data_IF_621121080088
#
_entry.id   IF_621121080088
#
_cell.length_a   1.000
_cell.length_b   1.000
_cell.length_c   1.000
_cell.angle_alpha   90.00
_cell.angle_beta   90.00
_cell.angle_gamma   90.00
#
_symmetry.space_group_name_H-M   'P 1'
#
loop_
_entity.id
_entity.type
_entity.pdbx_description
1 polymer ?
#
# COMPACT_ATOMS: atom_id res chain seq x y z
N UNK A 1 20.80 15.07 -12.88
CA UNK A 1 20.70 16.61 -13.57
C UNK A 1 20.06 17.65 -13.13
N UNK A 2 18.27 17.30 -13.14
CA UNK A 2 17.38 18.17 -13.01
C UNK A 2 17.29 17.99 -11.49
N UNK A 3 17.23 17.31 -10.58
CA UNK A 3 16.99 16.84 -9.15
C UNK A 3 18.29 17.41 -8.46
N UNK A 4 19.31 17.49 -9.15
CA UNK A 4 20.92 18.37 -8.51
C UNK A 4 20.39 19.51 -8.42
N UNK A 5 19.72 20.12 -9.61
CA UNK A 5 19.83 21.56 -10.33
C UNK A 5 18.93 22.13 -8.93
N UNK A 6 17.70 21.52 -9.05
CA UNK A 6 16.41 22.05 -8.00
C UNK A 6 17.08 21.87 -6.59
N UNK A 7 17.31 20.91 -6.09
CA UNK A 7 18.26 20.83 -4.62
C UNK A 7 19.15 22.53 -4.34
N UNK A 8 20.04 22.30 -5.55
CA UNK A 8 21.09 23.34 -5.49
C UNK A 8 20.17 24.40 -5.25
N UNK A 9 19.25 24.78 -5.86
CA UNK A 9 18.69 26.48 -6.23
C UNK A 9 17.62 26.58 -5.09
N UNK A 10 16.95 25.35 -4.04
CA UNK A 10 15.96 25.74 -3.55
C UNK A 10 16.83 26.83 -1.99
N UNK A 11 15.60 27.31 -2.23
CA UNK A 11 15.81 28.26 -0.70
C UNK A 11 15.46 27.32 0.47
N UNK A 12 14.57 26.26 0.24
CA UNK A 12 14.01 25.55 1.58
C UNK A 12 13.64 24.15 0.73
N UNK A 13 13.68 23.24 1.53
CA UNK A 13 13.23 21.88 0.99
C UNK A 13 12.84 21.40 2.49
N UNK A 14 11.42 20.83 2.27
CA UNK A 14 10.67 20.09 3.24
C UNK A 14 10.68 18.58 3.44
N UNK A 15 10.95 18.20 4.03
CA UNK A 15 11.25 16.67 4.37
C UNK A 15 10.20 16.14 5.52
N UNK A 16 9.84 14.97 4.90
CA UNK A 16 8.95 14.49 5.78
C UNK A 16 9.00 13.91 7.16
N UNK A 17 10.75 12.74 7.16
CA UNK A 17 11.40 13.07 8.37
C UNK A 17 12.76 13.18 7.96
N UNK A 18 13.57 12.91 9.37
CA UNK A 18 14.93 12.96 9.51
C UNK A 18 15.81 11.91 8.51
N UNK A 19 15.19 10.92 8.50
CA UNK A 19 15.91 9.74 7.64
C UNK A 19 15.63 10.41 5.93
N UNK A 20 14.93 10.96 5.44
CA UNK A 20 14.59 11.89 4.12
C UNK A 20 16.03 12.12 4.17
N UNK A 21 16.25 13.17 5.14
CA UNK A 21 17.10 14.13 5.19
C UNK A 21 19.05 13.63 5.29
N UNK A 22 18.84 12.57 5.61
CA UNK A 22 20.22 12.05 6.09
C UNK A 22 20.53 10.96 5.29
N UNK A 23 18.96 10.03 4.79
CA UNK A 23 19.52 9.10 3.72
C UNK A 23 19.25 9.13 2.24
N UNK A 24 18.04 9.98 2.24
CA UNK A 24 17.66 10.23 1.00
C UNK A 24 18.37 11.74 0.30
N UNK A 25 17.71 12.31 0.84
CA UNK A 25 19.07 14.00 0.39
C UNK A 25 19.99 14.06 1.01
N UNK A 26 20.66 13.60 1.92
CA UNK A 26 22.12 13.20 2.21
C UNK A 26 22.93 12.53 0.96
N UNK A 27 22.41 11.31 0.01
CA UNK A 27 23.43 11.09 -0.78
C UNK A 27 23.33 12.25 -2.05
N UNK A 28 22.99 13.53 -1.84
CA UNK A 28 23.32 14.48 -2.75
C UNK A 28 24.76 15.67 -2.87
N UNK A 29 25.32 15.27 -3.79
CA UNK A 29 26.97 16.35 -3.91
C UNK A 29 26.90 17.27 -3.33
N UNK A 30 25.79 18.27 -3.45
CA UNK A 30 25.40 19.60 -2.90
C UNK A 30 25.12 19.40 -0.88
N UNK A 31 26.11 19.62 -0.12
CA UNK A 31 25.64 19.99 1.31
C UNK A 31 24.24 20.82 1.31
N UNK A 32 23.02 19.87 1.17
CA UNK A 32 21.46 20.13 1.74
C UNK A 32 21.84 20.92 3.08
N UNK A 33 22.57 20.09 3.76
CA UNK A 33 23.06 20.78 5.31
C UNK A 33 22.79 22.30 5.59
N UNK A 34 21.31 22.80 6.50
CA UNK A 34 20.89 24.03 6.76
C UNK A 34 19.45 24.44 5.44
N UNK A 35 19.45 23.93 4.84
CA UNK A 35 18.42 24.04 3.54
C UNK A 35 17.36 22.94 3.95
N UNK A 36 17.44 21.58 4.53
CA UNK A 36 15.94 21.21 5.03
C UNK A 36 15.44 21.15 6.32
N UNK A 37 14.01 21.16 6.46
CA UNK A 37 13.02 21.35 7.12
C UNK A 37 12.30 20.48 7.02
N UNK A 38 12.71 19.51 8.47
CA UNK A 38 11.96 18.44 8.65
C UNK A 38 10.31 18.78 9.35
N UNK A 39 9.42 18.79 8.52
CA UNK A 39 7.83 18.97 8.36
C UNK A 39 7.34 17.90 8.76
N UNK A 40 7.03 17.04 9.44
CA UNK A 40 5.85 15.72 9.19
C UNK A 40 4.61 16.13 8.96
N UNK A 41 4.33 15.35 7.52
CA UNK A 41 2.88 15.16 7.53
C UNK A 41 1.63 15.06 7.92
N UNK A 42 0.18 15.26 8.14
CA UNK A 42 -0.30 14.31 8.65
C UNK A 42 -1.60 14.22 8.08
N UNK A 43 -2.96 13.49 8.62
CA UNK A 43 -4.07 13.53 8.32
C UNK A 43 -4.82 14.26 7.83
N UNK A 44 -5.83 14.42 6.81
CA UNK A 44 -6.79 15.54 6.91
C UNK A 44 -8.04 15.80 7.81
N UNK A 45 -8.28 14.04 8.43
CA UNK A 45 -9.69 13.65 8.85
C UNK A 45 -9.23 12.44 9.69
N UNK A 46 -8.75 13.16 11.22
CA UNK A 46 -8.67 11.84 11.99
C UNK A 46 -9.44 10.78 11.97
N UNK A 47 -10.99 11.14 12.25
CA UNK A 47 -11.73 10.31 12.48
C UNK A 47 -12.39 9.49 11.37
N UNK A 48 -11.49 9.35 10.22
CA UNK A 48 -11.81 8.38 9.13
C UNK A 48 -11.02 6.89 9.22
N UNK A 49 -9.61 6.74 10.87
CA UNK A 49 -9.58 6.00 11.29
C UNK A 49 -10.59 5.71 13.04
N UNK A 50 -11.71 5.57 12.88
CA UNK A 50 -12.15 5.12 13.80
C UNK A 50 -12.72 3.70 13.61
N UNK A 51 -12.10 3.01 14.51
CA UNK A 51 -12.36 1.85 14.42
C UNK A 51 -13.54 0.71 14.74
N UNK A 52 -14.68 1.84 15.72
CA UNK A 52 -15.77 1.60 16.02
C UNK A 52 -16.85 1.28 14.52
N UNK A 53 -16.70 2.14 13.49
CA UNK A 53 -17.32 2.25 12.21
C UNK A 53 -17.17 1.40 11.24
N UNK A 54 -18.10 0.41 10.94
CA UNK A 54 -17.49 -0.37 9.42
C UNK A 54 -18.53 0.26 8.06
N UNK A 55 -18.03 0.80 6.85
CA UNK A 55 -19.08 0.34 5.58
C UNK A 55 -19.57 -0.61 5.19
N UNK A 56 -20.65 -0.74 5.01
CA UNK A 56 -21.27 -1.88 4.51
C UNK A 56 -21.29 -2.30 3.02
N UNK A 57 -20.76 -1.30 2.26
CA UNK A 57 -20.32 -1.32 0.89
C UNK A 57 -18.88 -2.28 0.67
N UNK A 58 -17.71 -2.14 2.07
CA UNK A 58 -16.94 -2.98 1.71
C UNK A 58 -16.88 -4.19 2.81
N UNK A 59 -17.62 -4.27 3.18
CA UNK A 59 -18.12 -5.18 4.34
C UNK A 59 -18.26 -6.90 3.15
N UNK A 60 -20.00 -5.58 2.54
CA UNK A 60 -20.05 -6.71 1.26
C UNK A 60 -19.12 -7.08 0.41
N UNK A 61 -18.54 -6.18 -0.01
CA UNK A 61 -17.48 -6.80 -1.19
C UNK A 61 -16.14 -7.72 -0.62
N UNK A 62 -15.63 -7.89 0.88
CA UNK A 62 -15.16 -8.70 1.13
C UNK A 62 -15.98 -10.19 1.63
N UNK A 63 -17.12 -9.91 1.52
CA UNK A 63 -18.11 -10.98 1.97
C UNK A 63 -18.27 -12.12 0.17
N UNK A 64 -18.00 -11.63 -0.68
CA UNK A 64 -17.97 -11.72 -2.19
C UNK A 64 -16.85 -12.68 -2.75
N UNK A 65 -15.57 -11.87 -1.57
CA UNK A 65 -14.58 -12.31 -2.31
C UNK A 65 -13.46 -13.37 -1.59
N UNK A 66 -13.79 -13.22 0.23
CA UNK A 66 -13.14 -14.21 0.99
C UNK A 66 -14.30 -15.05 1.57
N UNK A 67 -13.90 -15.86 1.64
CA UNK A 67 -15.11 -17.38 1.97
C UNK A 67 -15.37 -17.12 3.62
N UNK A 68 -14.02 -16.46 4.95
CA UNK A 68 -15.01 -16.25 5.89
C UNK A 68 -13.76 -14.92 6.34
N UNK A 69 -14.57 -13.84 5.92
CA UNK A 69 -13.97 -12.46 5.86
C UNK A 69 -13.86 -11.76 7.09
N UNK A 70 -14.86 -12.44 8.46
CA UNK A 70 -15.12 -12.37 9.58
C UNK A 70 -14.15 -13.27 10.90
N UNK A 71 -14.34 -14.47 10.27
CA UNK A 71 -13.10 -15.30 11.30
C UNK A 71 -11.84 -15.51 10.66
N UNK A 72 -10.96 -14.45 10.39
CA UNK A 72 -9.84 -14.69 10.07
C UNK A 72 -9.03 -13.03 10.39
N UNK A 73 -7.86 -13.13 10.64
CA UNK A 73 -6.95 -12.16 10.83
C UNK A 73 -7.18 -11.57 9.58
N UNK A 74 -7.12 -10.24 9.04
CA UNK A 74 -7.00 -9.23 8.04
C UNK A 74 -5.63 -8.80 7.96
N UNK A 75 -4.85 -9.67 6.91
CA UNK A 75 -3.74 -8.35 6.11
C UNK A 75 -4.31 -7.32 5.15
N UNK A 76 -4.08 -6.07 5.20
CA UNK A 76 -4.38 -5.34 4.63
C UNK A 76 -3.05 -4.50 4.23
N UNK A 77 -3.06 -4.50 2.69
CA UNK A 77 -1.98 -3.72 2.38
C UNK A 77 -2.80 -3.09 0.94
N UNK A 78 -2.31 -1.41 1.27
CA UNK A 78 -3.28 -0.31 0.33
C UNK A 78 -1.75 0.31 -0.13
N UNK A 79 -1.97 -0.08 -1.81
CA UNK A 79 -0.86 0.80 -2.12
C UNK A 79 -1.00 0.85 -3.41
N UNK A 80 -0.28 1.77 -4.32
CA UNK A 80 -0.18 1.49 -5.85
C UNK A 80 0.33 0.45 -6.41
N UNK A 81 -0.13 0.02 -7.58
CA UNK A 81 0.65 -0.97 -8.27
C UNK A 81 1.92 -0.14 -9.14
N UNK A 82 3.02 -0.61 -8.35
CA UNK A 82 4.09 0.10 -8.50
C UNK A 82 5.69 -1.24 -7.79
N UNK A 83 6.51 -1.25 -8.98
CA UNK A 83 7.23 -2.20 -8.66
C UNK A 83 8.26 -2.30 -6.92
N UNK A 84 8.35 -0.98 -6.86
CA UNK A 84 9.09 -0.60 -5.95
C UNK A 84 7.80 -0.87 -4.19
N UNK A 85 6.99 -1.32 -4.32
CA UNK A 85 6.02 -1.07 -2.99
C UNK A 85 5.90 -3.11 -3.38
N UNK A 86 6.58 -3.71 -3.91
CA UNK A 86 7.02 -5.21 -3.91
C UNK A 86 6.14 -6.08 -3.28
N UNK A 87 4.83 -5.46 -4.09
CA UNK A 87 3.25 -6.22 -3.78
C UNK A 87 3.35 -8.21 -3.99
N UNK A 88 3.83 -8.06 -5.09
CA UNK A 88 3.90 -9.90 -5.69
C UNK A 88 4.50 -10.67 -4.49
N UNK A 89 5.60 -10.15 -3.86
CA UNK A 89 6.68 -10.65 -3.03
C UNK A 89 5.61 -11.08 -1.66
N UNK A 90 4.88 -9.80 -1.04
CA UNK A 90 3.68 -10.50 -0.23
C UNK A 90 2.51 -11.24 -0.55
N UNK A 91 2.33 -11.20 -1.69
CA UNK A 91 1.70 -12.31 -1.93
C UNK A 91 2.64 -13.89 -1.82
N UNK A 92 3.80 -14.45 -2.46
CA UNK A 92 4.90 -15.14 -2.15
C UNK A 92 4.70 -15.40 -0.65
N UNK A 93 5.04 -14.50 0.23
CA UNK A 93 5.43 -14.41 1.59
C UNK A 93 4.41 -15.32 2.38
N UNK A 94 3.40 -14.27 1.87
CA UNK A 94 1.87 -15.32 2.45
C UNK A 94 1.37 -16.44 2.46
N UNK A 95 1.73 -16.85 0.85
CA UNK A 95 1.25 -17.98 0.19
C UNK A 95 2.58 -19.38 0.63
N UNK A 96 3.47 -19.19 0.98
CA UNK A 96 4.50 -19.63 1.67
C UNK A 96 4.18 -20.01 3.38
N UNK A 97 3.77 -19.49 3.77
CA UNK A 97 3.56 -19.61 5.01
C UNK A 97 2.42 -20.08 5.90
N UNK A 98 2.37 -21.40 5.74
CA UNK A 98 1.05 -21.97 6.50
C UNK A 98 0.12 -21.75 7.12
N UNK A 99 0.85 -21.44 8.12
CA UNK A 99 0.22 -20.78 9.53
C UNK A 99 -0.66 -19.57 9.14
N UNK A 100 -0.10 -18.45 8.65
CA UNK A 100 -0.79 -17.39 8.18
C UNK A 100 -1.61 -17.40 7.19
N UNK A 101 -1.53 -18.47 6.16
CA UNK A 101 -2.51 -19.08 5.05
C UNK A 101 -3.53 -19.67 5.80
N UNK A 102 -3.78 -19.94 6.82
CA UNK A 102 -4.96 -21.04 7.89
C UNK A 102 -5.54 -19.73 8.51
N UNK A 103 -4.92 -19.11 8.98
CA UNK A 103 -5.36 -18.24 10.32
C UNK A 103 -5.83 -16.56 9.45
N UNK A 104 -5.58 -15.86 8.55
CA UNK A 104 -5.41 -15.01 7.89
C UNK A 104 -5.79 -14.94 6.37
N UNK A 105 -6.50 -13.39 5.94
CA UNK A 105 -7.19 -13.28 5.08
C UNK A 105 -6.41 -12.67 4.58
N UNK A 106 -5.19 -12.13 3.20
CA UNK A 106 -4.83 -11.01 2.42
C UNK A 106 -5.58 -10.28 1.78
N UNK A 107 -5.58 -8.73 1.57
CA UNK A 107 -6.90 -8.18 0.98
C UNK A 107 -5.32 -6.72 0.76
N UNK A 108 -5.58 -7.12 -0.86
CA UNK A 108 -4.67 -5.60 -1.36
C UNK A 108 -5.53 -5.13 -2.65
N UNK A 109 -5.16 -3.46 -1.79
CA UNK A 109 -6.15 -2.41 -2.52
C UNK A 109 -4.78 -2.34 -3.58
N UNK A 110 -5.11 -1.95 -4.29
CA UNK A 110 -4.29 -1.88 -5.90
C UNK A 110 -4.72 -1.20 -6.40
N UNK A 111 -5.07 0.51 -6.13
CA UNK A 111 -5.60 1.03 -7.16
C UNK A 111 -6.68 0.88 -7.91
N UNK A 112 -7.36 1.57 -8.90
CA UNK A 112 -8.26 1.11 -9.51
C UNK A 112 -8.00 0.47 -10.87
N UNK A 113 -8.67 -0.65 -11.13
CA UNK A 113 -8.18 -1.35 -12.54
C UNK A 113 -8.80 -0.79 -14.16
N UNK A 114 -9.18 0.59 -13.71
CA UNK A 114 -9.70 1.52 -14.81
C UNK A 114 -8.77 1.59 -15.54
N UNK A 115 -7.31 1.75 -14.91
CA UNK A 115 -6.12 2.01 -15.70
C UNK A 115 -5.05 0.21 -15.79
N UNK A 116 -5.05 0.45 -17.11
CA UNK A 116 -4.72 -1.16 -17.18
C UNK A 116 -2.88 -1.21 -16.61
N UNK A 117 -2.61 -1.75 -15.52
CA UNK A 117 -1.61 -2.10 -15.01
C UNK A 117 -1.30 -3.29 -15.24
N UNK A 118 0.36 -3.69 -15.37
CA UNK A 118 1.00 -5.00 -15.22
C UNK A 118 1.03 -5.41 -14.62
N UNK A 119 1.62 -4.51 -13.55
CA UNK A 119 1.93 -4.97 -11.92
C UNK A 119 0.82 -5.24 -11.48
N UNK A 120 -1.08 -4.89 -11.37
CA UNK A 120 -2.17 -5.43 -10.77
C UNK A 120 -2.24 -7.18 -11.65
N UNK A 121 -2.17 -7.05 -12.66
CA UNK A 121 -2.19 -8.10 -13.53
C UNK A 121 -1.72 -9.46 -13.31
N UNK A 122 0.06 -9.26 -13.07
CA UNK A 122 0.65 -9.80 -12.15
C UNK A 122 0.33 -10.82 -11.14
N UNK A 123 0.17 -9.20 -9.97
CA UNK A 123 -0.43 -9.93 -8.63
C UNK A 123 -1.24 -10.67 -8.40
N UNK A 124 -2.44 -9.97 -9.84
CA UNK A 124 -4.10 -11.16 -9.74
C UNK A 124 -3.17 -12.58 -10.04
N UNK A 125 -2.59 -12.39 -11.26
CA UNK A 125 -2.59 -14.15 -12.09
C UNK A 125 -1.70 -15.00 -10.80
N UNK A 126 -0.80 -14.38 -10.41
CA UNK A 126 -0.05 -14.61 -9.28
C UNK A 126 -0.67 -15.53 -8.07
N UNK A 127 -1.68 -14.67 -7.57
CA UNK A 127 -3.14 -15.14 -6.43
C UNK A 127 -3.54 -16.03 -6.43
N UNK A 128 -3.99 -16.16 -8.25
CA UNK A 128 -4.85 -17.38 -8.86
C UNK A 128 -3.75 -18.72 -9.00
N UNK A 129 -2.59 -18.00 -9.38
CA UNK A 129 -1.56 -19.80 -9.64
C UNK A 129 -1.49 -20.18 -8.23
N UNK A 130 -1.57 -19.31 -7.16
CA UNK A 130 -0.65 -20.09 -5.83
C UNK A 130 -2.26 -20.60 -5.11
N UNK A 131 -3.75 -20.70 -5.85
CA UNK A 131 -4.62 -20.85 -5.68
C UNK A 131 -5.22 -20.17 -4.32
N UNK A 132 -4.73 -18.65 -3.76
CA UNK A 132 -5.36 -18.01 -2.89
C UNK A 132 -6.90 -17.78 -2.84
N UNK A 133 -6.85 -17.15 -4.24
CA UNK A 133 -8.39 -16.47 -4.98
C UNK A 133 -9.70 -17.53 -4.60
N UNK A 134 -9.16 -18.74 -4.97
CA UNK A 134 -9.95 -19.77 -5.55
C UNK A 134 -9.92 -20.41 -3.66
N UNK A 135 -9.43 -20.64 -2.70
CA UNK A 135 -9.47 -21.01 -1.47
C UNK A 135 -10.46 -19.70 -0.38
N UNK A 136 -10.45 -19.07 -1.34
CA UNK A 136 -11.55 -17.82 -0.63
C UNK A 136 -10.12 -16.84 0.64
N UNK A 137 -8.91 -17.02 0.50
CA UNK A 137 -8.44 -15.96 1.74
C UNK A 137 -7.30 -15.07 1.27
N UNK A 138 -7.71 -14.57 0.22
CA UNK A 138 -7.36 -13.71 -0.89
C UNK A 138 -8.09 -12.98 -1.52
N UNK A 139 -8.15 -11.16 -1.08
CA UNK A 139 -8.75 -10.48 -2.23
C UNK A 139 -8.23 -9.37 -2.68
N UNK A 140 -8.26 -9.49 -4.02
CA UNK A 140 -7.67 -8.34 -4.69
C UNK A 140 -8.81 -7.47 -5.43
N UNK A 141 -9.69 -6.44 -4.73
CA UNK A 141 -10.35 -5.94 -5.33
C UNK A 141 -10.40 -4.90 -6.40
N UNK A 142 -10.83 -5.14 -7.95
CA UNK A 142 -10.72 -4.58 -8.65
C UNK A 142 -10.90 -2.88 -8.82
N UNK A 143 -12.15 -2.99 -7.94
CA UNK A 143 -12.20 -1.09 -7.84
C UNK A 143 -12.78 -0.59 -6.23
N UNK A 144 -12.02 0.81 -5.91
CA UNK A 144 -12.30 1.37 -4.48
C UNK A 144 -12.99 2.50 -5.14
N UNK A 145 -14.15 3.45 -3.95
CA UNK A 145 -14.02 4.94 -4.15
C UNK A 145 -13.51 5.60 -2.70
N UNK A 146 -13.38 6.98 -3.19
CA UNK A 146 -12.15 7.28 -2.14
C UNK A 146 -12.94 7.22 -0.26
N UNK A 147 -14.05 6.97 -0.33
CA UNK A 147 -14.61 7.00 1.07
C UNK A 147 -14.08 5.54 1.83
N UNK A 148 -14.03 4.35 0.93
CA UNK A 148 -13.59 3.10 1.18
C UNK A 148 -12.51 2.95 1.65
N UNK A 149 -11.57 3.92 1.43
CA UNK A 149 -9.96 3.86 1.99
C UNK A 149 -9.54 5.38 3.15
N UNK A 150 -9.10 4.81 4.13
CA UNK A 150 -8.77 6.15 5.24
C UNK A 150 -7.54 7.09 4.41
#
# INVERSE_FOLDING_TARGET
>A
AAEERIIRNAALIVASTSQEQFEQYGTYEESVKGKIAVIPPGVSDPNRFDVTKTQSSVDCKLAELLADPNGRYPILAIARPDVKKNLSRLVDSFAQNSWLSQHANLIIIAGNRSEKNVIWEQINDQMQRLGLMHRGIAALPPSHSHSEIP
#
